data_IF_601237154280
#
_entry.id   IF_601237154280
#
_cell.length_a   1.000
_cell.length_b   1.000
_cell.length_c   1.000
_cell.angle_alpha   90.00
_cell.angle_beta   90.00
_cell.angle_gamma   90.00
#
_symmetry.space_group_name_H-M   'P 1'
#
loop_
_entity.id
_entity.type
_entity.pdbx_description
1 polymer ?
#
# COMPACT_ATOMS: atom_id res chain seq x y z
N UNK A 1 -58.31 26.86 -20.98
CA UNK A 1 -57.02 26.93 -20.90
C UNK A 1 -56.11 26.11 -19.68
N UNK A 2 -55.17 25.02 -19.90
CA UNK A 2 -54.74 24.38 -19.69
C UNK A 2 -53.34 24.34 -20.21
N UNK A 3 -52.25 24.92 -19.15
CA UNK A 3 -51.16 25.51 -19.30
C UNK A 3 -50.30 23.45 -19.55
N UNK A 4 -49.16 23.32 -20.41
CA UNK A 4 -48.27 21.86 -20.69
C UNK A 4 -47.13 22.77 -20.18
N UNK A 5 -46.63 21.89 -19.13
CA UNK A 5 -44.90 22.13 -18.17
C UNK A 5 -44.51 20.85 -18.99
N UNK A 6 -43.69 21.22 -19.78
CA UNK A 6 -42.09 19.93 -20.08
C UNK A 6 -41.67 20.20 -19.15
N UNK A 7 -41.27 19.01 -18.65
CA UNK A 7 -40.08 19.29 -17.50
C UNK A 7 -39.16 18.44 -18.23
N UNK A 8 -37.84 19.62 -18.82
CA UNK A 8 -36.77 18.78 -18.90
C UNK A 8 -35.57 18.14 -18.21
N UNK A 9 -35.72 17.13 -18.19
CA UNK A 9 -34.53 15.88 -17.62
C UNK A 9 -33.65 16.74 -17.84
N UNK A 10 -33.23 17.40 -17.14
CA UNK A 10 -31.18 17.49 -17.13
C UNK A 10 -30.55 16.24 -16.65
N UNK A 11 -30.29 15.52 -18.28
CA UNK A 11 -29.28 14.37 -17.49
C UNK A 11 -27.53 14.72 -17.06
N UNK A 12 -27.14 14.78 -16.22
CA UNK A 12 -26.17 15.48 -15.47
C UNK A 12 -25.38 14.44 -15.39
N UNK A 13 -24.47 14.24 -16.27
CA UNK A 13 -23.34 12.83 -16.26
C UNK A 13 -22.26 13.33 -15.02
N UNK A 14 -22.61 12.77 -14.15
CA UNK A 14 -21.64 12.87 -13.30
C UNK A 14 -20.31 12.02 -13.48
N UNK A 15 -19.12 12.23 -14.15
CA UNK A 15 -17.87 12.40 -14.03
C UNK A 15 -17.62 11.78 -12.91
N UNK A 16 -17.61 10.48 -12.17
CA UNK A 16 -16.46 10.02 -11.47
C UNK A 16 -15.35 9.94 -11.41
N UNK A 17 -14.89 11.02 -10.77
CA UNK A 17 -13.39 11.05 -10.45
C UNK A 17 -12.84 9.69 -10.06
N UNK A 18 -12.29 8.87 -11.12
CA UNK A 18 -11.37 7.27 -10.36
C UNK A 18 -9.73 8.04 -9.94
N UNK A 19 -10.04 7.72 -8.65
CA UNK A 19 -8.80 8.14 -7.99
C UNK A 19 -8.28 6.38 -8.11
N UNK A 20 -7.35 6.36 -9.02
CA UNK A 20 -6.67 4.84 -8.76
C UNK A 20 -5.85 4.60 -7.71
N UNK A 21 -5.46 3.48 -7.33
CA UNK A 21 -5.34 2.98 -5.81
C UNK A 21 -4.39 2.86 -5.36
N UNK A 22 -3.90 3.78 -5.03
CA UNK A 22 -3.15 3.69 -3.63
C UNK A 22 -3.37 3.41 -2.32
N UNK A 23 -4.41 3.45 -2.07
CA UNK A 23 -5.34 2.55 -0.96
C UNK A 23 -5.51 1.20 -0.64
N UNK A 24 -5.65 0.44 -2.20
CA UNK A 24 -6.28 -0.88 -2.00
C UNK A 24 -5.04 -1.50 -2.09
N UNK A 25 -3.49 -1.49 -2.36
CA UNK A 25 -2.39 -2.22 -1.86
C UNK A 25 -1.83 -1.86 -0.57
N UNK A 26 -2.23 -0.68 0.13
CA UNK A 26 -1.34 -0.69 1.64
C UNK A 26 -2.82 -1.65 1.84
N UNK A 27 -4.10 -1.32 1.61
CA UNK A 27 -5.08 -2.20 2.57
C UNK A 27 -5.05 -3.50 2.28
N UNK A 28 -4.98 -4.14 1.06
CA UNK A 28 -4.06 -5.56 1.01
C UNK A 28 -3.39 -6.20 2.06
N UNK A 29 -2.11 -5.04 2.25
CA UNK A 29 -1.16 -5.48 2.73
C UNK A 29 -1.06 -5.62 4.21
N UNK A 30 -2.25 -4.65 5.13
CA UNK A 30 -2.14 -4.61 6.16
C UNK A 30 -3.78 -5.94 6.27
N UNK A 31 -4.50 -5.94 5.57
CA UNK A 31 -5.06 -7.19 5.80
C UNK A 31 -4.12 -8.23 5.94
N UNK A 32 -3.24 -8.32 5.05
CA UNK A 32 -2.57 -9.75 5.32
C UNK A 32 -1.56 -9.66 5.99
N UNK A 33 -1.44 -8.88 6.73
CA UNK A 33 -0.45 -9.09 8.42
C UNK A 33 -0.96 -8.75 9.27
N UNK A 34 -2.85 -8.79 9.34
CA UNK A 34 -3.80 -8.94 10.51
C UNK A 34 -4.31 -10.67 10.24
N UNK A 35 -3.93 -11.17 8.88
CA UNK A 35 -4.11 -12.65 8.75
C UNK A 35 -3.19 -13.21 9.27
N UNK A 36 -1.69 -13.05 9.06
CA UNK A 36 -0.58 -13.82 8.84
C UNK A 36 -0.24 -13.64 10.63
N UNK A 37 0.26 -12.79 10.87
CA UNK A 37 0.51 -12.26 12.06
C UNK A 37 0.20 -11.31 13.08
N UNK A 38 -0.95 -12.01 13.72
CA UNK A 38 -1.66 -10.47 14.48
C UNK A 38 -1.14 -10.24 15.73
N UNK A 39 -0.25 -11.58 16.62
CA UNK A 39 0.56 -10.53 17.57
C UNK A 39 1.92 -9.72 17.30
N UNK A 40 1.98 -9.68 15.90
CA UNK A 40 3.21 -8.53 16.15
C UNK A 40 2.74 -7.13 15.81
N UNK A 41 1.06 -6.72 15.77
CA UNK A 41 0.96 -5.64 16.10
C UNK A 41 1.43 -4.68 14.35
N UNK A 42 2.10 -4.93 13.35
CA UNK A 42 2.22 -4.33 12.68
C UNK A 42 1.75 -3.11 11.95
N UNK A 43 -0.05 -3.33 12.25
CA UNK A 43 -0.69 -1.73 12.49
C UNK A 43 -0.46 -1.16 12.94
N UNK A 44 0.55 -0.77 13.82
CA UNK A 44 0.78 0.39 14.27
C UNK A 44 2.18 0.58 14.22
N UNK A 45 2.81 0.43 13.04
CA UNK A 45 3.94 1.17 12.40
C UNK A 45 3.56 2.44 11.38
N UNK A 46 4.23 2.98 11.10
CA UNK A 46 3.74 4.55 10.21
C UNK A 46 4.00 3.66 8.91
N UNK A 47 3.15 4.48 7.91
CA UNK A 47 3.63 3.89 6.46
C UNK A 47 5.27 4.28 6.19
N UNK A 48 5.81 5.41 6.60
CA UNK A 48 7.26 5.61 6.50
C UNK A 48 8.13 4.11 7.32
N UNK A 49 7.61 3.61 8.13
CA UNK A 49 8.50 2.84 8.59
C UNK A 49 8.87 1.37 8.57
N UNK A 50 8.36 1.18 7.23
CA UNK A 50 8.32 -0.31 6.43
C UNK A 50 9.46 0.05 5.66
N UNK A 51 10.51 0.70 5.04
CA UNK A 51 10.82 1.04 4.00
C UNK A 51 12.36 0.04 3.76
N UNK A 52 13.05 0.10 5.20
CA UNK A 52 14.34 -1.21 4.68
C UNK A 52 13.75 -2.80 4.61
N UNK A 53 12.28 -2.91 5.42
CA UNK A 53 12.03 -4.27 5.40
C UNK A 53 11.55 -4.64 3.65
N UNK A 54 10.99 -3.61 2.88
CA UNK A 54 10.57 -3.43 1.65
C UNK A 54 11.67 -3.94 0.84
N UNK A 55 12.63 -3.03 1.05
CA UNK A 55 13.56 -2.83 0.18
C UNK A 55 14.49 -4.39 0.47
N UNK A 56 14.67 -4.96 1.34
CA UNK A 56 15.39 -6.39 1.94
C UNK A 56 14.61 -7.44 1.12
N UNK A 57 13.11 -7.30 0.92
CA UNK A 57 12.24 -8.26 0.46
C UNK A 57 12.52 -7.72 -1.49
N UNK A 58 12.53 -6.69 -1.97
CA UNK A 58 13.29 -6.10 -3.51
C UNK A 58 14.15 -6.86 -3.32
N UNK A 59 15.04 -6.54 -3.02
CA UNK A 59 16.97 -7.17 -3.12
C UNK A 59 16.43 -9.14 -3.16
N UNK A 60 15.48 -9.79 -3.04
CA UNK A 60 15.32 -11.14 -2.88
C UNK A 60 15.01 -11.47 -4.06
N UNK A 61 14.06 -10.48 -4.94
CA UNK A 61 13.40 -10.76 -6.37
C UNK A 61 14.15 -10.64 -7.11
N UNK A 62 14.02 -11.35 -8.68
CA UNK A 62 14.88 -11.07 -9.64
C UNK A 62 14.86 -10.01 -10.73
N UNK A 63 15.48 -9.39 -11.08
CA UNK A 63 16.14 -8.21 -11.72
C UNK A 63 14.14 -7.57 -12.55
N UNK A 64 14.02 -8.10 -13.05
CA UNK A 64 12.92 -7.20 -13.63
C UNK A 64 11.77 -6.88 -12.85
N UNK A 65 11.25 -7.64 -11.68
CA UNK A 65 10.51 -7.10 -10.62
C UNK A 65 11.01 -6.34 -9.56
N UNK A 66 12.88 -5.76 -9.50
CA UNK A 66 12.96 -4.89 -8.96
C UNK A 66 13.45 -3.90 -9.60
N UNK A 67 13.31 -3.67 -11.19
CA UNK A 67 13.24 -2.55 -11.79
C UNK A 67 12.03 -1.98 -11.64
N UNK A 68 11.09 -3.01 -11.70
CA UNK A 68 9.46 -2.63 -11.52
C UNK A 68 9.32 -1.87 -10.80
N UNK A 69 9.79 -2.27 -9.27
CA UNK A 69 9.33 -1.81 -8.47
C UNK A 69 10.02 -0.18 -8.19
N UNK A 70 11.57 -0.40 -8.67
CA UNK A 70 12.55 0.69 -8.27
C UNK A 70 11.53 1.69 -9.14
N UNK A 71 11.25 1.95 -10.39
CA UNK A 71 10.56 2.55 -11.40
C UNK A 71 9.16 3.35 -10.49
N UNK A 72 8.55 2.06 -10.05
CA UNK A 72 6.83 2.61 -9.08
C UNK A 72 7.32 3.55 -8.09
N UNK A 73 8.40 3.49 -7.55
CA UNK A 73 8.90 4.47 -6.50
C UNK A 73 9.24 5.68 -7.27
N UNK A 74 9.43 5.61 -8.02
CA UNK A 74 10.14 6.88 -8.60
C UNK A 74 8.93 7.18 -9.55
N UNK A 75 8.01 7.02 -9.56
CA UNK A 75 6.62 7.49 -9.98
C UNK A 75 5.52 7.85 -9.32
N UNK A 76 5.42 6.67 -8.12
CA UNK A 76 4.89 7.55 -7.06
C UNK A 76 5.44 9.06 -6.59
N UNK A 77 6.52 9.22 -6.25
CA UNK A 77 7.17 10.16 -5.77
C UNK A 77 7.38 11.25 -6.40
N UNK A 78 7.06 11.26 -7.41
CA UNK A 78 6.95 12.52 -8.31
C UNK A 78 6.13 13.44 -8.32
N UNK A 79 6.83 14.55 -7.89
CA UNK A 79 6.01 16.15 -6.97
C UNK A 79 5.48 15.62 -5.85
N UNK A 80 5.79 14.69 -4.80
CA UNK A 80 5.44 14.40 -3.43
C UNK A 80 6.69 14.62 -2.97
N UNK A 81 6.24 15.45 -1.81
CA UNK A 81 6.78 15.54 -0.64
C UNK A 81 7.25 14.80 0.65
N UNK A 82 6.50 13.88 0.00
CA UNK A 82 5.73 12.69 1.52
C UNK A 82 6.79 11.20 1.73
N UNK A 83 8.20 11.32 1.39
CA UNK A 83 9.11 10.56 1.45
C UNK A 83 9.39 8.96 0.90
N UNK A 84 9.72 8.62 1.84
CA UNK A 84 9.49 7.03 2.10
C UNK A 84 8.00 6.48 1.92
N UNK A 85 6.82 7.13 2.01
CA UNK A 85 5.51 6.71 2.35
C UNK A 85 5.32 6.60 0.61
N UNK A 86 5.96 7.53 -0.25
CA UNK A 86 5.71 7.18 -1.60
C UNK A 86 6.17 6.01 -2.27
N UNK A 87 7.27 5.96 -1.74
CA UNK A 87 8.37 4.86 -2.30
C UNK A 87 7.49 3.69 -1.67
N UNK A 88 7.10 3.12 -0.37
CA UNK A 88 6.23 2.00 0.11
C UNK A 88 5.71 1.59 -0.92
N UNK A 89 4.55 2.53 -1.24
CA UNK A 89 3.48 2.28 -1.90
C UNK A 89 3.70 2.33 -3.36
N UNK A 90 4.79 2.57 -3.92
CA UNK A 90 5.46 1.94 -4.90
C UNK A 90 5.62 0.63 -5.16
N UNK A 91 6.54 0.35 -4.25
CA UNK A 91 6.86 -1.17 -4.09
C UNK A 91 5.42 -1.84 -3.47
N UNK A 92 4.39 -1.43 -3.30
CA UNK A 92 3.21 -2.62 -2.77
C UNK A 92 2.18 -2.19 -3.84
N UNK A 93 2.09 -1.44 -4.66
CA UNK A 93 1.39 -1.54 -6.05
C UNK A 93 2.28 -2.70 -6.97
N UNK A 94 3.87 -2.77 -7.14
CA UNK A 94 3.95 -3.49 -7.75
C UNK A 94 3.65 -4.85 -7.48
N UNK A 95 3.92 -5.39 -6.08
CA UNK A 95 3.53 -6.68 -5.15
C UNK A 95 2.26 -6.86 -5.90
N UNK A 96 1.13 -5.66 -5.63
CA UNK A 96 -0.40 -6.09 -5.93
C UNK A 96 -0.66 -6.80 -7.22
N UNK A 97 0.04 -5.85 -8.05
CA UNK A 97 -0.27 -6.14 -9.56
C UNK A 97 0.67 -7.90 -9.44
N UNK A 98 1.65 -8.66 -9.30
CA UNK A 98 2.05 -9.43 -9.51
C UNK A 98 1.70 -10.67 -8.53
N UNK A 99 0.80 -10.55 -7.20
CA UNK A 99 0.00 -11.16 -6.52
C UNK A 99 0.98 -11.42 -5.45
N UNK A 100 1.93 -10.60 -5.46
CA UNK A 100 3.24 -11.09 -3.91
C UNK A 100 2.92 -9.95 -3.07
N UNK A 101 1.72 -9.40 -2.63
CA UNK A 101 1.59 -8.94 -1.00
C UNK A 101 1.07 -10.04 -0.10
N UNK A 102 0.38 -10.89 -0.42
CA UNK A 102 0.68 -12.22 0.79
C UNK A 102 2.15 -12.81 0.96
N UNK A 103 3.28 -12.48 0.09
CA UNK A 103 4.62 -12.90 0.33
C UNK A 103 5.25 -11.86 1.01
N UNK A 104 5.04 -10.64 0.89
CA UNK A 104 5.80 -9.11 1.33
C UNK A 104 5.17 -9.44 3.01
N UNK A 105 3.73 -9.74 2.75
CA UNK A 105 3.57 -9.71 4.06
C UNK A 105 4.04 -10.93 5.37
N UNK A 106 4.49 -12.17 4.67
CA UNK A 106 5.22 -13.21 5.30
C UNK A 106 6.43 -12.89 5.71
N UNK A 107 6.88 -11.89 4.44
CA UNK A 107 8.68 -11.36 4.63
C UNK A 107 8.63 -10.92 6.21
N UNK A 108 7.78 -9.53 6.54
CA UNK A 108 7.80 -9.33 7.69
C UNK A 108 7.22 -9.79 8.89
N UNK A 109 6.34 -11.03 8.65
CA UNK A 109 6.08 -11.87 9.89
C UNK A 109 7.02 -12.43 10.56
N UNK A 110 7.92 -13.05 9.39
CA UNK A 110 8.82 -13.65 9.75
C UNK A 110 10.08 -12.92 10.25
N UNK A 111 10.36 -11.76 9.89
CA UNK A 111 12.28 -10.94 10.06
C UNK A 111 12.59 -9.46 10.23
N UNK A 112 10.83 -8.95 10.75
CA UNK A 112 10.82 -7.84 11.03
C UNK A 112 10.18 -7.44 12.68
N UNK A 113 10.42 -6.43 12.97
CA UNK A 113 9.91 -5.55 14.18
C UNK A 113 8.44 -6.56 14.77
N UNK A 114 8.22 -6.23 16.10
CA UNK A 114 6.45 -6.73 16.69
C UNK A 114 6.68 -5.10 17.65
N UNK A 115 5.44 -4.27 17.74
CA UNK A 115 5.28 -3.77 18.03
C UNK A 115 4.17 -3.84 18.98
N UNK A 116 4.38 -2.88 21.06
CA UNK A 116 3.87 -2.97 21.40
C UNK A 116 2.91 -2.09 21.70
N UNK A 117 2.78 -0.71 21.10
CA UNK A 117 1.46 0.15 21.22
C UNK A 117 2.35 1.25 19.72
N UNK A 118 1.77 1.76 19.30
CA UNK A 118 1.74 2.90 18.24
C UNK A 118 2.77 3.30 18.03
N UNK A 119 3.81 2.98 17.12
CA UNK A 119 5.48 3.38 16.92
C UNK A 119 6.02 3.21 17.81
N UNK A 120 5.81 2.06 18.88
CA UNK A 120 7.00 1.53 19.89
C UNK A 120 7.20 0.14 19.21
N UNK A 121 7.56 0.10 18.81
CA UNK A 121 8.27 -1.59 17.77
C UNK A 121 9.64 -1.87 18.12
N UNK A 122 10.25 -2.57 18.16
CA UNK A 122 11.24 -3.25 18.73
C UNK A 122 11.71 -4.36 17.88
N UNK A 123 12.56 -4.74 17.14
CA UNK A 123 13.64 -6.08 16.31
C UNK A 123 13.43 -6.99 17.18
N UNK A 124 12.64 -8.22 17.32
CA UNK A 124 12.19 -9.45 17.85
C UNK A 124 13.89 -9.88 17.56
N UNK A 125 14.55 -9.75 18.77
CA UNK A 125 16.00 -10.62 19.06
C UNK A 125 15.22 -12.27 18.72
N UNK A 126 15.33 -12.94 17.92
CA UNK A 126 14.48 -13.86 18.18
C UNK A 126 15.26 -15.06 19.46
N UNK A 127 14.47 -15.38 19.70
CA UNK A 127 15.12 -16.36 21.52
C UNK A 127 15.58 -17.28 20.31
#
# INVERSE_FOLDING_TARGET
MRLELAVLLFTGSTAALAAAPADDAWHTYMAELTRQCPSKHLEWLAPADIRDALDDYKSHMNTDLQHAMTASEHHRCQGVSAGATCDNSGDLDIAQKNGLVPSVAASFCHRFVRCSKQSDCDSQSAP
#
